data_IF_388361108711
#
_entry.id   IF_388361108711
#
_cell.length_a   1.000
_cell.length_b   1.000
_cell.length_c   1.000
_cell.angle_alpha   90.00
_cell.angle_beta   90.00
_cell.angle_gamma   90.00
#
_symmetry.space_group_name_H-M   'P 1'
#
loop_
_entity.id
_entity.type
_entity.pdbx_description
1 polymer ?
#
# COMPACT_ATOMS: atom_id res chain seq x y z
N UNK A 1 22.48 11.33 16.68
CA UNK A 1 22.73 11.03 15.20
C UNK A 1 21.35 11.61 14.90
N UNK A 2 20.17 12.62 14.52
CA UNK A 2 19.05 12.91 14.54
C UNK A 2 18.76 12.07 13.33
N UNK A 3 17.69 10.80 13.27
CA UNK A 3 17.01 9.93 12.31
C UNK A 3 15.82 10.08 12.15
N UNK A 4 15.39 10.50 11.39
CA UNK A 4 14.16 11.13 11.18
C UNK A 4 12.95 9.58 10.43
N UNK A 5 13.37 8.77 10.07
CA UNK A 5 12.79 7.47 9.78
C UNK A 5 12.05 7.17 10.84
N UNK A 6 13.02 7.07 12.32
CA UNK A 6 12.74 6.73 13.53
C UNK A 6 11.43 7.61 14.48
N UNK A 7 11.47 8.56 13.98
CA UNK A 7 10.27 9.22 14.73
C UNK A 7 9.53 9.21 13.99
N UNK A 8 9.28 8.99 12.13
CA UNK A 8 7.79 8.44 11.47
C UNK A 8 7.49 7.79 12.11
N UNK A 9 8.26 6.17 12.51
CA UNK A 9 7.95 5.19 12.62
C UNK A 9 7.30 5.53 13.89
N UNK A 10 8.21 6.02 14.93
CA UNK A 10 7.05 5.97 16.41
C UNK A 10 6.01 6.49 16.24
N UNK A 11 5.99 7.95 15.78
CA UNK A 11 4.86 8.52 15.92
C UNK A 11 3.37 8.06 15.08
N UNK A 12 3.73 7.24 14.29
CA UNK A 12 2.70 6.57 13.57
C UNK A 12 2.37 5.66 13.89
N UNK A 13 2.97 4.44 14.88
CA UNK A 13 3.12 3.32 15.35
C UNK A 13 2.30 3.68 16.79
N UNK A 14 2.36 5.15 16.81
CA UNK A 14 1.35 6.07 18.58
C UNK A 14 0.48 6.23 17.63
N UNK A 15 -0.24 6.72 16.66
CA UNK A 15 -1.28 6.76 16.00
C UNK A 15 -2.11 5.82 15.34
N UNK A 16 -1.54 4.79 14.95
CA UNK A 16 -2.47 3.35 14.92
C UNK A 16 -3.19 3.05 16.74
N UNK A 17 -2.33 3.23 17.47
CA UNK A 17 -2.88 2.61 19.02
C UNK A 17 -3.88 3.69 18.85
N UNK A 18 -4.20 5.23 18.77
CA UNK A 18 -4.73 6.03 19.04
C UNK A 18 -6.09 5.82 18.14
N UNK A 19 -5.95 5.73 17.19
CA UNK A 19 -7.16 5.07 16.18
C UNK A 19 -7.88 3.62 16.53
N UNK A 20 -6.82 2.54 17.12
CA UNK A 20 -8.25 1.71 17.34
C UNK A 20 -8.94 2.31 18.50
N UNK A 21 -8.41 2.97 19.76
CA UNK A 21 -9.09 3.63 20.72
C UNK A 21 -9.82 4.50 20.46
N UNK A 22 -10.22 5.24 19.40
CA UNK A 22 -11.10 6.30 19.16
C UNK A 22 -12.05 4.99 18.71
N UNK A 23 -12.03 4.15 18.06
CA UNK A 23 -13.16 3.68 17.28
C UNK A 23 -13.75 2.23 18.60
N UNK A 24 -13.01 1.92 18.89
CA UNK A 24 -13.15 0.94 20.23
C UNK A 24 -12.71 1.10 21.67
N UNK A 25 -12.71 2.01 21.91
CA UNK A 25 -12.37 2.42 23.40
C UNK A 25 -11.62 1.50 23.71
N UNK A 26 -12.16 1.25 24.86
CA UNK A 26 -11.00 -0.55 25.81
C UNK A 26 -11.82 -1.77 25.44
N UNK A 27 -12.89 -1.75 24.46
CA UNK A 27 -13.10 -3.40 23.70
C UNK A 27 -11.81 -4.18 23.32
N UNK A 28 -11.66 -5.11 23.76
CA UNK A 28 -10.56 -6.10 23.38
C UNK A 28 -9.04 -5.23 23.86
N UNK A 29 -8.71 -4.33 24.62
CA UNK A 29 -7.77 -3.13 24.49
C UNK A 29 -6.48 -3.94 24.36
N UNK A 30 -6.01 -5.35 24.38
CA UNK A 30 -5.09 -5.78 24.26
C UNK A 30 -4.66 -5.92 22.75
N UNK A 31 -5.13 -5.72 21.72
CA UNK A 31 -5.14 -5.58 20.34
C UNK A 31 -4.85 -3.99 19.78
N UNK A 32 -4.80 -3.50 20.91
CA UNK A 32 -3.94 -2.00 20.66
C UNK A 32 -2.48 -1.93 21.00
N UNK A 33 -2.23 -2.86 21.72
CA UNK A 33 -0.79 -2.95 22.25
C UNK A 33 -0.08 -4.17 21.23
N UNK A 34 -1.00 -5.27 20.46
CA UNK A 34 -0.60 -5.81 19.25
C UNK A 34 -0.17 -5.32 17.82
N UNK A 35 -1.35 -4.64 17.53
CA UNK A 35 -0.94 -3.29 16.66
C UNK A 35 0.18 -2.55 16.69
N UNK A 36 0.39 -2.20 17.77
CA UNK A 36 2.15 -1.24 18.04
C UNK A 36 3.09 -2.36 18.12
N UNK A 37 2.80 -3.25 18.46
CA UNK A 37 3.92 -4.00 18.04
C UNK A 37 4.21 -4.91 16.92
N UNK A 38 3.03 -5.14 16.12
CA UNK A 38 3.12 -5.48 14.60
C UNK A 38 2.87 -4.27 14.02
N UNK A 39 2.42 -2.85 13.89
CA UNK A 39 3.33 -1.58 13.09
C UNK A 39 4.33 -1.55 13.23
N UNK A 40 5.37 -1.61 14.65
CA UNK A 40 6.94 -1.25 14.66
C UNK A 40 7.88 -2.39 14.16
N UNK A 41 7.35 -4.14 13.74
CA UNK A 41 8.05 -5.00 13.00
C UNK A 41 7.82 -4.93 11.63
N UNK A 42 6.69 -4.08 11.35
CA UNK A 42 6.68 -4.24 9.70
C UNK A 42 6.93 -2.47 8.99
N UNK A 43 6.83 -1.86 10.14
CA UNK A 43 7.72 -0.66 9.65
C UNK A 43 9.13 -0.06 9.69
N UNK A 44 9.30 -0.92 10.87
CA UNK A 44 11.18 -1.12 11.04
C UNK A 44 11.98 -2.12 9.54
N UNK A 45 10.95 -3.04 9.16
CA UNK A 45 11.36 -3.89 7.87
C UNK A 45 11.31 -3.37 6.65
N UNK A 46 10.01 -2.63 6.49
CA UNK A 46 10.03 -2.00 4.58
C UNK A 46 10.94 -0.56 4.94
N UNK A 47 11.26 -0.26 6.09
CA UNK A 47 12.24 0.88 6.57
C UNK A 47 13.84 0.49 5.92
N UNK A 48 14.34 -1.02 5.55
CA UNK A 48 15.56 -0.90 5.31
C UNK A 48 15.35 -1.33 3.29
N UNK A 49 14.35 -1.02 3.11
CA UNK A 49 13.76 -1.22 1.44
C UNK A 49 14.87 0.20 0.83
N UNK A 50 15.79 -0.41 -0.64
CA UNK A 50 16.37 0.49 -1.08
C UNK A 50 15.09 0.92 -2.56
N UNK A 51 14.38 0.11 -2.86
CA UNK A 51 13.39 0.73 -3.30
C UNK A 51 12.92 1.77 -3.51
N UNK A 52 12.72 2.79 -4.42
CA UNK A 52 12.53 4.11 -4.82
C UNK A 52 11.16 4.81 -4.08
N UNK A 53 9.87 3.21 -4.13
CA UNK A 53 8.52 4.40 -4.46
C UNK A 53 7.91 3.48 -3.44
N UNK A 54 8.11 2.07 -3.12
CA UNK A 54 7.02 0.94 -2.51
C UNK A 54 8.10 1.49 -1.05
N UNK A 55 8.25 1.88 -0.63
CA UNK A 55 9.02 2.55 0.90
C UNK A 55 7.82 2.50 1.95
N UNK A 56 8.76 2.93 3.19
CA UNK A 56 8.10 2.46 4.28
C UNK A 56 6.79 4.16 4.23
N UNK A 57 6.98 5.29 3.41
CA UNK A 57 6.07 6.33 3.37
C UNK A 57 4.95 5.47 2.80
N UNK A 58 5.04 5.14 1.38
CA UNK A 58 4.04 4.33 0.90
C UNK A 58 3.11 3.72 1.79
N UNK A 59 4.06 2.87 2.35
CA UNK A 59 3.28 2.02 3.56
C UNK A 59 2.17 2.73 4.25
N UNK A 60 2.80 3.89 5.09
CA UNK A 60 1.55 4.51 6.03
C UNK A 60 1.35 5.42 5.04
N UNK A 61 0.71 5.58 3.68
CA UNK A 61 -0.21 6.18 2.88
C UNK A 61 -1.40 5.17 3.32
N UNK A 62 -1.03 4.15 2.93
CA UNK A 62 -1.78 2.70 2.53
C UNK A 62 -2.37 2.33 3.78
N UNK A 63 -2.12 2.41 4.90
CA UNK A 63 -2.55 2.20 6.10
C UNK A 63 -3.25 3.33 6.65
N UNK A 64 -2.90 4.79 6.40
CA UNK A 64 -3.75 6.23 6.93
C UNK A 64 -5.09 5.77 6.39
N UNK A 65 -5.36 5.92 4.68
CA UNK A 65 -6.54 6.12 4.11
C UNK A 65 -7.32 4.55 4.43
N UNK A 66 -6.62 3.08 4.20
CA UNK A 66 -7.36 1.89 4.83
C UNK A 66 -7.94 2.04 6.05
N UNK A 67 -7.37 2.63 7.62
CA UNK A 67 -8.15 3.10 8.26
C UNK A 67 -9.38 3.78 8.57
N UNK A 68 -9.40 4.82 7.45
CA UNK A 68 -10.56 5.75 7.38
C UNK A 68 -11.66 5.04 6.41
N UNK A 69 -11.25 3.83 5.80
CA UNK A 69 -12.20 3.24 4.67
C UNK A 69 -13.04 2.24 5.69
N UNK A 70 -11.95 1.62 6.87
CA UNK A 70 -12.67 0.20 7.47
C UNK A 70 -13.59 1.37 8.40
N UNK A 71 -12.89 2.19 9.19
CA UNK A 71 -13.85 2.82 9.89
C UNK A 71 -15.28 3.81 9.17
N UNK A 72 -15.27 3.92 7.89
CA UNK A 72 -16.33 4.37 7.45
C UNK A 72 -17.25 2.98 7.32
N UNK A 73 -16.56 1.73 6.58
CA UNK A 73 -17.41 0.62 6.82
C UNK A 73 -18.18 0.26 8.14
N UNK A 74 -17.24 0.61 9.20
CA UNK A 74 -17.92 0.19 10.89
C UNK A 74 -19.32 1.55 10.82
N UNK A 75 -18.99 2.67 10.29
CA UNK A 75 -20.17 3.89 10.84
C UNK A 75 -21.04 3.52 9.78
N UNK A 76 -21.23 3.25 8.40
CA UNK A 76 -22.48 2.93 7.77
C UNK A 76 -22.84 1.23 7.81
N UNK A 77 -21.97 0.18 7.66
CA UNK A 77 -22.75 -1.28 7.84
C UNK A 77 -22.61 -1.89 9.48
N UNK A 78 -22.27 -0.83 10.81
CA UNK A 78 -21.66 -1.59 11.65
C UNK A 78 -20.97 -3.01 11.50
N UNK A 79 -20.75 -3.48 12.63
CA UNK A 79 -20.26 -5.33 12.36
C UNK A 79 -18.84 -5.12 11.97
N UNK A 80 -18.31 -4.36 12.01
CA UNK A 80 -16.96 -4.31 12.09
C UNK A 80 -16.09 -4.44 13.45
N UNK A 81 -15.79 -5.98 13.67
CA UNK A 81 -15.07 -6.53 14.95
C UNK A 81 -14.11 -5.45 15.05
N UNK A 82 -13.52 -5.40 16.70
CA UNK A 82 -12.19 -5.70 17.14
C UNK A 82 -10.59 -6.52 15.92
N UNK A 83 -11.35 -7.59 15.91
CA UNK A 83 -10.57 -8.71 14.97
C UNK A 83 -10.52 -8.30 13.70
N UNK A 84 -11.59 -8.22 12.93
CA UNK A 84 -11.68 -7.61 11.81
C UNK A 84 -10.38 -6.36 11.63
N UNK A 85 -10.68 -5.34 12.60
CA UNK A 85 -10.07 -4.34 12.38
C UNK A 85 -8.63 -4.27 12.39
N UNK A 86 -8.47 -5.40 13.31
CA UNK A 86 -6.43 -5.95 13.92
C UNK A 86 -6.61 -6.05 13.01
N UNK A 87 -7.29 -7.24 12.09
CA UNK A 87 -6.78 -8.16 10.40
C UNK A 87 -6.31 -7.08 9.56
N UNK A 88 -7.29 -5.91 9.41
CA UNK A 88 -7.10 -5.10 8.39
C UNK A 88 -6.04 -4.46 8.40
N UNK A 89 -5.81 -3.84 9.72
CA UNK A 89 -4.70 -3.03 10.14
C UNK A 89 -3.20 -3.81 9.96
N UNK A 90 -3.06 -4.84 10.02
CA UNK A 90 -1.92 -5.59 9.53
C UNK A 90 -2.02 -5.94 8.47
N UNK A 91 -2.91 -6.25 7.70
CA UNK A 91 -2.75 -6.50 6.24
C UNK A 91 -2.16 -5.32 5.32
N UNK A 92 -2.90 -4.26 5.97
CA UNK A 92 -2.47 -2.95 5.31
C UNK A 92 -0.53 -2.83 5.49
N UNK A 93 -0.09 -2.93 6.73
CA UNK A 93 1.20 -2.59 6.95
C UNK A 93 2.13 -3.53 6.74
N UNK A 94 1.77 -4.86 6.01
CA UNK A 94 2.48 -5.93 6.10
C UNK A 94 2.45 -5.89 3.99
N UNK A 95 1.59 -5.27 3.31
CA UNK A 95 1.34 -6.32 1.63
C UNK A 95 2.42 -5.47 0.90
N UNK A 96 3.16 -4.43 1.52
CA UNK A 96 4.47 -4.57 0.42
C UNK A 96 5.92 -4.99 0.86
N UNK A 97 5.94 -5.85 2.17
CA UNK A 97 6.60 -5.61 3.61
C UNK A 97 7.88 -6.77 2.38
N UNK A 98 6.93 -7.41 0.89
CA UNK A 98 7.78 -8.72 0.33
C UNK A 98 9.08 -8.18 -0.64
N UNK A 99 9.06 -6.64 -0.70
CA UNK A 99 9.77 -5.75 -1.39
C UNK A 99 11.60 -5.75 -0.60
N UNK A 100 10.98 -5.90 0.35
CA UNK A 100 12.69 -5.99 1.28
C UNK A 100 13.15 -6.99 1.36
N UNK A 101 14.47 -6.96 0.89
CA UNK A 101 15.32 -8.44 0.69
C UNK A 101 15.75 -8.51 1.90
N UNK A 102 16.00 -10.12 2.92
CA UNK A 102 17.10 -10.77 3.27
C UNK A 102 15.52 -10.89 4.78
N UNK A 103 14.39 -10.54 4.58
CA UNK A 103 13.34 -10.46 5.24
C UNK A 103 12.87 -11.95 5.54
N UNK A 104 13.30 -12.70 4.66
CA UNK A 104 12.23 -14.34 4.67
C UNK A 104 13.74 -15.56 5.03
N UNK A 105 13.13 -16.62 6.33
CA UNK A 105 14.21 -17.85 6.11
C UNK A 105 15.27 -17.81 4.94
N UNK A 106 14.52 -17.98 3.66
CA UNK A 106 15.11 -19.03 3.12
C UNK A 106 15.77 -17.70 1.95
N UNK A 107 15.78 -16.50 2.35
CA UNK A 107 16.52 -15.48 1.32
C UNK A 107 18.14 -15.32 1.99
N UNK A 108 19.06 -15.01 0.91
CA UNK A 108 20.51 -15.79 0.78
C UNK A 108 21.08 -14.06 0.14
N UNK A 109 22.28 -13.84 0.38
CA UNK A 109 23.10 -12.82 -0.26
C UNK A 109 22.79 -13.07 -2.23
N UNK A 110 22.28 -12.48 -2.84
CA UNK A 110 21.90 -12.55 -4.31
C UNK A 110 21.03 -13.77 -4.55
N UNK A 111 20.37 -14.19 -3.66
CA UNK A 111 19.53 -15.11 -4.50
C UNK A 111 18.05 -15.21 -2.90
N UNK A 112 16.99 -15.07 -3.74
CA UNK A 112 15.91 -14.07 -2.42
C UNK A 112 14.68 -14.89 -3.29
N UNK A 113 14.07 -15.24 -1.86
CA UNK A 113 12.47 -16.43 -2.29
C UNK A 113 11.44 -15.60 -3.00
N UNK A 114 10.61 -15.87 -4.04
CA UNK A 114 10.29 -15.32 -4.68
C UNK A 114 8.59 -15.50 -4.64
N UNK A 115 8.05 -17.02 -3.96
CA UNK A 115 6.94 -17.86 -4.14
C UNK A 115 6.85 -18.68 -2.94
N UNK A 116 5.25 -19.14 -2.05
CA UNK A 116 5.45 -20.30 -1.28
C UNK A 116 5.96 -21.63 -1.17
N UNK A 117 6.27 -21.86 -2.68
CA UNK A 117 7.11 -23.45 -2.65
C UNK A 117 8.55 -23.06 -2.19
N UNK A 118 9.06 -22.04 -1.94
CA UNK A 118 10.21 -22.00 -1.55
C UNK A 118 11.72 -21.40 -2.83
N UNK A 119 10.94 -21.72 -3.82
CA UNK A 119 11.98 -20.99 -5.07
C UNK A 119 12.32 -19.85 -5.03
N UNK A 120 13.76 -19.45 -5.60
CA UNK A 120 14.43 -18.19 -5.25
C UNK A 120 14.75 -17.60 -6.83
N UNK A 121 15.12 -16.29 -6.99
CA UNK A 121 14.94 -15.72 -7.90
C UNK A 121 16.54 -14.78 -7.50
N UNK A 122 17.65 -14.65 -8.27
CA UNK A 122 18.71 -13.96 -8.49
C UNK A 122 18.48 -12.85 -8.73
N UNK A 123 19.09 -11.77 -8.25
CA UNK A 123 19.13 -10.46 -8.58
C UNK A 123 20.50 -10.06 -9.43
N UNK A 124 20.33 -9.33 -10.14
CA UNK A 124 21.71 -9.08 -10.86
C UNK A 124 22.28 -7.79 -10.39
N UNK A 125 23.73 -7.50 -9.85
CA UNK A 125 24.18 -7.18 -9.63
C UNK A 125 24.20 -5.23 -9.42
N UNK A 126 23.55 -4.66 -8.81
CA UNK A 126 23.30 -3.26 -8.51
C UNK A 126 21.59 -3.26 -8.59
N UNK A 127 21.08 -4.34 -8.54
CA UNK A 127 19.46 -4.28 -8.45
C UNK A 127 19.16 -3.91 -7.22
N UNK A 128 17.77 -2.69 -6.83
CA UNK A 128 17.04 -2.64 -6.21
C UNK A 128 16.08 -3.77 -5.42
N UNK A 129 15.47 -3.12 -4.18
CA UNK A 129 14.51 -4.44 -3.93
C UNK A 129 13.29 -3.92 -4.55
N UNK A 130 13.17 -2.84 -6.08
CA UNK A 130 12.39 -2.96 -6.95
C UNK A 130 12.59 -4.15 -7.64
N UNK A 131 13.26 -4.92 -8.28
CA UNK A 131 13.35 -6.18 -8.80
C UNK A 131 12.37 -6.78 -8.34
N UNK A 132 11.83 -7.21 -6.98
CA UNK A 132 10.93 -8.14 -6.60
C UNK A 132 9.58 -7.54 -6.77
N UNK A 133 9.76 -6.50 -7.67
CA UNK A 133 8.24 -6.52 -7.85
C UNK A 133 7.24 -7.62 -7.96
N UNK A 134 7.34 -8.64 -9.15
CA UNK A 134 6.94 -9.62 -9.69
C UNK A 134 6.48 -10.92 -8.79
N UNK A 135 7.53 -10.21 -7.44
CA UNK A 135 7.52 -11.82 -6.27
C UNK A 135 6.42 -11.24 -4.46
N UNK A 136 6.80 -9.77 -4.53
CA UNK A 136 6.04 -8.57 -3.44
C UNK A 136 4.97 -9.20 -2.59
N UNK A 137 3.98 -9.60 -3.36
CA UNK A 137 2.66 -10.09 -2.92
C UNK A 137 2.65 -11.33 -2.09
N UNK A 138 3.39 -12.51 -3.00
CA UNK A 138 3.82 -13.79 -2.14
C UNK A 138 4.93 -13.76 -1.19
N UNK A 139 5.96 -12.79 -1.44
CA UNK A 139 6.96 -12.70 0.01
C UNK A 139 6.44 -12.00 0.98
N UNK A 140 5.45 -11.01 0.99
CA UNK A 140 4.89 -10.37 1.95
C UNK A 140 3.93 -11.27 2.59
N UNK A 141 3.33 -12.65 1.87
CA UNK A 141 2.51 -13.57 2.79
C UNK A 141 2.93 -14.13 3.56
N UNK A 142 4.22 -14.61 2.95
CA UNK A 142 5.49 -15.75 3.35
C UNK A 142 5.97 -14.56 5.14
N UNK A 143 6.06 -13.52 5.34
CA UNK A 143 6.92 -12.72 5.98
C UNK A 143 5.80 -12.78 7.27
N UNK A 144 4.34 -12.31 7.03
CA UNK A 144 3.55 -12.77 7.80
C UNK A 144 3.58 -14.01 8.12
N UNK A 145 3.08 -15.13 7.71
CA UNK A 145 3.20 -16.51 7.70
C UNK A 145 4.44 -17.01 8.90
N UNK A 146 5.42 -16.50 8.60
CA UNK A 146 6.87 -16.98 9.31
C UNK A 146 6.70 -16.17 10.71
N UNK A 147 6.31 -14.54 10.37
CA UNK A 147 6.25 -13.91 11.38
C UNK A 147 5.27 -14.12 12.77
N UNK A 148 3.88 -14.69 12.56
CA UNK A 148 3.28 -14.65 12.93
C UNK A 148 2.00 -15.64 13.08
N UNK A 149 2.45 -16.86 12.47
CA UNK A 149 1.86 -17.61 12.26
C UNK A 149 1.70 -18.62 13.31
N UNK A 150 2.47 -18.13 14.72
CA UNK A 150 2.09 -19.17 16.01
C UNK A 150 1.84 -18.30 16.82
N UNK A 151 1.11 -17.34 16.55
CA UNK A 151 0.12 -16.28 17.23
C UNK A 151 -1.10 -16.58 17.56
N UNK A 152 -1.60 -17.00 18.80
CA UNK A 152 -2.55 -17.28 18.98
C UNK A 152 -4.47 -16.25 18.63
N UNK A 153 -3.91 -15.28 18.28
CA UNK A 153 -4.20 -14.15 18.16
C UNK A 153 -4.78 -13.29 17.24
N UNK A 154 -3.44 -13.32 16.12
CA UNK A 154 -3.19 -13.37 14.72
C UNK A 154 -3.83 -14.99 13.59
N UNK A 155 -4.85 -14.43 12.82
CA UNK A 155 -5.03 -15.48 11.87
C UNK A 155 -4.48 -14.88 10.72
N UNK A 156 -3.50 -15.65 10.57
CA UNK A 156 -2.40 -15.55 8.91
C UNK A 156 -3.27 -15.75 8.16
N UNK A 157 -4.26 -16.47 8.02
CA UNK A 157 -4.83 -16.85 6.44
C UNK A 157 -5.14 -15.75 6.20
N UNK A 158 -6.05 -15.12 6.99
CA UNK A 158 -6.97 -13.89 6.65
C UNK A 158 -6.11 -12.75 6.07
N UNK A 159 -5.13 -12.10 7.01
CA UNK A 159 -3.83 -11.39 6.38
C UNK A 159 -3.76 -11.99 4.97
N UNK A 160 -3.39 -13.27 4.91
CA UNK A 160 -2.56 -13.44 3.51
C UNK A 160 -3.57 -13.45 2.32
N UNK A 161 -5.12 -13.75 2.67
CA UNK A 161 -6.08 -13.60 1.93
C UNK A 161 -5.99 -12.17 1.14
N UNK A 162 -6.15 -11.34 2.31
CA UNK A 162 -6.19 -10.07 2.14
C UNK A 162 -4.87 -9.43 1.32
N UNK A 163 -3.53 -9.49 1.48
CA UNK A 163 -2.25 -9.00 0.66
C UNK A 163 -2.17 -9.80 -0.62
N UNK A 164 -3.11 -10.99 -0.80
CA UNK A 164 -3.07 -11.58 -2.22
C UNK A 164 -3.76 -10.54 -3.04
N UNK A 165 -4.94 -9.87 -2.38
CA UNK A 165 -5.89 -9.24 -3.31
C UNK A 165 -4.81 -7.66 -4.30
N UNK A 166 -3.99 -7.26 -3.75
CA UNK A 166 -2.94 -5.88 -3.91
C UNK A 166 -2.52 -6.50 -5.14
N UNK A 167 -2.04 -7.71 -5.35
CA UNK A 167 -1.91 -8.19 -6.19
C UNK A 167 -2.01 -7.16 -7.90
N UNK A 168 -1.06 -6.83 -8.54
CA UNK A 168 -1.14 -5.80 -9.79
C UNK A 168 -0.61 -6.12 -11.06
N UNK A 169 -1.53 -5.57 -11.95
CA UNK A 169 -2.40 -5.49 -12.39
C UNK A 169 -3.35 -6.78 -11.52
N UNK A 170 -4.87 -6.40 -11.28
CA UNK A 170 -5.70 -7.20 -10.69
C UNK A 170 -6.42 -9.02 -11.63
N UNK A 171 -5.27 -9.88 -10.75
CA UNK A 171 -5.92 -11.02 -12.07
C UNK A 171 -7.33 -11.37 -12.47
N UNK A 172 -7.32 -12.08 -14.02
CA UNK A 172 -8.30 -12.06 -14.30
C UNK A 172 -8.75 -13.59 -13.41
N UNK A 173 -10.01 -13.54 -12.44
CA UNK A 173 -10.30 -14.52 -11.49
C UNK A 173 -12.44 -14.58 -12.05
N UNK A 174 -12.64 -15.54 -11.33
CA UNK A 174 -14.17 -15.95 -11.87
C UNK A 174 -15.34 -14.75 -10.82
N UNK A 175 -14.23 -13.55 -9.82
CA UNK A 175 -15.26 -12.29 -9.79
C UNK A 175 -14.75 -11.32 -10.50
N UNK A 176 -13.80 -11.35 -11.78
CA UNK A 176 -13.23 -10.26 -11.73
C UNK A 176 -12.58 -9.35 -11.00
N UNK A 177 -11.94 -9.63 -9.79
CA UNK A 177 -11.31 -9.12 -8.70
C UNK A 177 -11.90 -8.16 -8.29
N UNK A 178 -13.74 -8.16 -8.24
CA UNK A 178 -14.82 -7.65 -7.51
C UNK A 178 -14.89 -7.53 -6.24
N UNK A 179 -14.12 -8.62 -5.40
CA UNK A 179 -14.54 -8.86 -4.15
C UNK A 179 -14.10 -7.73 -3.09
N UNK A 180 -15.75 -7.52 -2.53
CA UNK A 180 -16.20 -6.65 -1.63
C UNK A 180 -15.99 -6.64 -0.19
N UNK A 181 -15.28 -7.55 0.03
CA UNK A 181 -15.30 -8.03 1.45
C UNK A 181 -13.80 -6.77 1.79
N UNK A 182 -13.45 -7.34 3.15
CA UNK A 182 -11.86 -7.16 3.17
C UNK A 182 -10.34 -7.47 2.21
N UNK A 183 -10.30 -8.42 1.63
CA UNK A 183 -9.32 -8.32 0.77
C UNK A 183 -9.57 -7.26 -0.38
N UNK A 184 -10.68 -6.81 -1.21
CA UNK A 184 -11.03 -6.01 -1.83
C UNK A 184 -10.75 -4.70 -1.35
N UNK A 185 -10.82 -4.34 -0.43
CA UNK A 185 -10.87 -2.76 1.03
C UNK A 185 -9.21 -2.64 0.60
N UNK A 186 -8.77 -3.87 1.25
CA UNK A 186 -7.23 -3.66 1.29
C UNK A 186 -6.56 -3.14 0.03
N UNK A 187 -7.07 -3.76 -1.22
CA UNK A 187 -6.73 -3.02 -2.58
C UNK A 187 -7.25 -1.71 -3.07
N UNK A 188 -8.03 -1.57 -2.21
CA UNK A 188 -8.70 -0.05 -2.92
C UNK A 188 -7.98 1.05 -1.69
N UNK A 189 -7.60 0.59 -0.46
CA UNK A 189 -6.86 1.24 0.12
C UNK A 189 -5.30 1.55 -0.49
N UNK A 190 -4.38 0.11 -1.10
CA UNK A 190 -2.91 0.36 -1.82
C UNK A 190 -3.25 1.68 -2.72
N UNK A 191 -4.49 1.03 -3.62
CA UNK A 191 -4.12 2.00 -5.04
C UNK A 191 -4.39 3.56 -4.41
N UNK A 192 -5.93 4.29 -3.47
CA UNK A 192 -6.36 5.40 -3.31
C UNK A 192 -5.07 5.84 -2.15
N UNK A 193 -4.46 5.31 -1.62
CA UNK A 193 -2.87 5.53 -0.91
C UNK A 193 -2.04 5.39 -1.76
N UNK A 194 -1.80 5.33 -2.79
CA UNK A 194 -1.12 5.82 -3.51
C UNK A 194 -1.54 7.12 -4.64
N UNK A 195 -2.65 7.07 -5.40
CA UNK A 195 -2.89 8.08 -5.91
C UNK A 195 -3.55 9.07 -5.42
N UNK A 196 -3.97 9.62 -3.94
CA UNK A 196 -4.18 10.22 -2.98
C UNK A 196 -3.48 10.84 -2.14
N UNK A 197 -2.05 10.33 -2.47
CA UNK A 197 -0.71 11.03 -1.94
C UNK A 197 -0.45 12.17 -2.16
N UNK A 198 -0.63 13.40 -1.37
CA UNK A 198 -0.32 15.16 -1.23
C UNK A 198 1.06 14.88 -2.13
N UNK A 199 2.07 14.00 -2.16
CA UNK A 199 2.95 13.98 -2.38
C UNK A 199 3.86 13.39 -3.73
N UNK A 200 2.39 12.36 -4.23
CA UNK A 200 2.81 11.39 -5.28
C UNK A 200 3.06 12.27 -6.72
N UNK A 201 2.79 13.29 -7.28
CA UNK A 201 3.61 14.24 -8.15
C UNK A 201 4.86 14.39 -7.57
N UNK A 202 5.37 14.67 -6.95
CA UNK A 202 6.95 14.44 -6.21
C UNK A 202 7.61 13.43 -6.84
N UNK A 203 6.83 12.35 -6.09
CA UNK A 203 7.49 10.47 -6.16
C UNK A 203 7.37 10.51 -7.49
N UNK A 204 6.67 10.67 -8.12
CA UNK A 204 6.62 9.60 -10.12
C UNK A 204 7.89 9.88 -10.48
N UNK A 205 8.99 10.30 -10.16
CA UNK A 205 10.40 10.02 -10.36
C UNK A 205 11.03 8.77 -9.99
N UNK A 206 10.85 8.50 -8.38
CA UNK A 206 11.32 7.24 -7.99
C UNK A 206 10.35 6.05 -8.52
N UNK A 207 8.60 6.47 -8.75
CA UNK A 207 8.12 5.23 -9.29
C UNK A 207 8.17 4.96 -11.02
N UNK A 208 8.82 5.65 -11.42
CA UNK A 208 9.27 5.85 -12.39
C UNK A 208 10.41 4.89 -13.16
N UNK A 209 11.17 4.83 -11.97
CA UNK A 209 12.64 4.10 -12.09
C UNK A 209 12.32 2.77 -11.96
N UNK A 210 11.46 2.57 -10.50
CA UNK A 210 10.98 1.56 -10.17
C UNK A 210 10.38 0.63 -11.69
N UNK A 211 9.79 1.25 -12.26
CA UNK A 211 9.03 0.85 -13.67
C UNK A 211 10.38 0.86 -14.85
N UNK A 212 11.58 1.23 -14.98
CA UNK A 212 12.56 0.94 -15.36
C UNK A 212 13.47 -0.39 -15.31
N UNK A 213 13.23 -0.17 -14.11
CA UNK A 213 14.41 -1.34 -13.48
C UNK A 213 13.08 -2.75 -13.71
N UNK A 214 12.12 -3.03 -13.90
CA UNK A 214 11.43 -3.87 -14.07
C UNK A 214 10.82 -4.60 -14.72
N UNK A 215 11.34 -3.09 -16.28
CA UNK A 215 10.70 -3.34 -17.92
C UNK A 215 9.10 -2.67 -17.86
N UNK A 216 8.70 -2.68 -16.52
CA UNK A 216 7.24 -1.93 -17.07
C UNK A 216 7.29 -0.49 -17.88
N UNK A 217 8.32 0.19 -17.67
CA UNK A 217 8.61 1.37 -18.38
C UNK A 217 8.54 0.78 -20.30
N UNK A 218 9.21 -0.04 -20.38
CA UNK A 218 9.17 -0.50 -21.62
C UNK A 218 7.99 -0.73 -22.08
N UNK A 219 7.23 -1.67 -21.61
CA UNK A 219 5.62 -2.35 -21.72
C UNK A 219 5.02 -1.52 -22.14
N UNK A 220 5.24 -0.61 -20.92
CA UNK A 220 4.13 0.89 -21.18
C UNK A 220 4.45 1.72 -22.13
N UNK A 221 5.99 1.91 -23.08
CA UNK A 221 6.04 2.88 -23.61
C UNK A 221 6.85 4.55 -23.26
N UNK A 222 6.64 4.33 -21.80
CA UNK A 222 7.02 5.49 -21.06
C UNK A 222 8.30 5.56 -20.90
N UNK A 223 9.05 6.41 -21.01
CA UNK A 223 10.37 7.52 -21.89
C UNK A 223 10.89 8.56 -20.83
N UNK A 224 10.03 9.19 -19.72
CA UNK A 224 9.88 9.69 -18.00
C UNK A 224 8.96 9.70 -17.55
N UNK A 225 9.44 10.16 -16.54
CA UNK A 225 8.49 10.43 -15.25
C UNK A 225 7.31 11.64 -15.91
N UNK A 226 7.52 12.19 -17.06
CA UNK A 226 6.36 13.11 -17.72
C UNK A 226 5.36 11.86 -18.26
N UNK A 227 5.62 10.87 -18.90
CA UNK A 227 5.06 9.95 -19.59
C UNK A 227 3.71 9.61 -18.39
N UNK A 228 4.50 8.82 -17.31
CA UNK A 228 3.63 8.56 -16.15
C UNK A 228 2.31 9.50 -15.79
N UNK A 229 3.02 10.43 -15.60
CA UNK A 229 2.12 11.44 -15.14
C UNK A 229 1.19 12.12 -16.29
N UNK A 230 1.39 11.75 -17.60
CA UNK A 230 0.25 12.27 -18.22
C UNK A 230 -0.74 11.24 -18.60
N UNK A 231 -0.19 9.81 -18.60
CA UNK A 231 -1.03 8.52 -18.83
C UNK A 231 -1.93 8.09 -17.32
N UNK A 232 -1.90 9.31 -16.08
CA UNK A 232 -2.29 9.13 -14.93
C UNK A 232 -4.13 9.06 -14.71
N UNK A 233 -4.23 10.10 -16.01
CA UNK A 233 -5.88 9.91 -16.14
C UNK A 233 -6.66 9.01 -16.81
N UNK A 234 -5.95 7.92 -17.52
CA UNK A 234 -6.70 6.83 -18.09
C UNK A 234 -6.14 5.72 -17.41
N UNK A 235 -5.01 5.60 -16.76
CA UNK A 235 -4.72 4.57 -15.69
C UNK A 235 -5.64 4.23 -14.57
N UNK A 236 -6.09 5.81 -14.11
CA UNK A 236 -6.97 6.25 -12.84
C UNK A 236 -8.66 5.29 -13.37
N UNK A 237 -8.90 6.06 -14.60
CA UNK A 237 -10.83 5.64 -14.97
C UNK A 237 -10.60 4.19 -15.49
N UNK A 238 -9.18 3.19 -16.49
CA UNK A 238 -9.33 2.57 -16.92
C UNK A 238 -8.96 1.09 -16.28
N UNK A 239 -8.16 1.24 -15.08
CA UNK A 239 -7.33 0.16 -13.77
C UNK A 239 -7.87 0.62 -12.37
N UNK A 240 -8.13 1.46 -11.94
CA UNK A 240 -8.09 2.07 -10.57
C UNK A 240 -9.58 1.74 -10.43
N UNK A 241 -10.61 3.04 -11.17
CA UNK A 241 -12.11 3.59 -10.72
C UNK A 241 -12.50 1.95 -10.29
N UNK A 242 -12.72 1.31 -11.29
CA UNK A 242 -13.64 -0.33 -11.06
C UNK A 242 -13.61 -1.33 -10.06
N UNK A 243 -12.28 -1.25 -8.71
CA UNK A 243 -11.93 -1.46 -7.80
C UNK A 243 -12.52 -0.64 -6.80
N UNK A 244 -12.38 0.89 -6.57
CA UNK A 244 -12.36 1.71 -5.55
C UNK A 244 -13.88 2.40 -5.15
N UNK A 245 -14.67 1.67 -5.75
CA UNK A 245 -16.13 2.52 -5.58
C UNK A 245 -17.01 2.01 -4.22
N UNK A 246 -16.49 1.09 -3.83
CA UNK A 246 -17.20 0.47 -2.05
C UNK A 246 -16.01 1.73 -1.18
N UNK A 247 -14.68 1.23 -1.13
CA UNK A 247 -14.09 2.06 -1.03
C UNK A 247 -13.92 3.20 -0.36
N UNK A 248 -14.76 4.40 -1.98
CA UNK A 248 -14.66 5.79 -2.03
C UNK A 248 -16.52 5.92 -0.77
N UNK A 249 -17.01 5.44 -1.06
CA UNK A 249 -18.38 5.26 -0.04
C UNK A 249 -18.29 5.43 1.18
N UNK A 250 -17.20 4.54 1.39
CA UNK A 250 -16.90 4.30 3.01
C UNK A 250 -15.92 5.72 3.28
N UNK A 251 -15.36 6.53 2.71
CA UNK A 251 -14.74 7.05 2.85
C UNK A 251 -15.49 8.62 2.92
N UNK A 252 -16.79 8.45 2.39
CA UNK A 252 -17.59 9.66 2.21
C UNK A 252 -17.92 10.07 4.22
N UNK A 253 -18.19 9.34 4.65
CA UNK A 253 -18.54 9.51 6.13
C UNK A 253 -17.74 9.98 6.72
N UNK A 254 -16.56 9.86 7.06
CA UNK A 254 -15.35 10.64 7.97
C UNK A 254 -15.05 11.94 7.24
N UNK A 255 -14.43 12.88 8.22
CA UNK A 255 -13.70 14.38 7.47
C UNK A 255 -12.64 13.87 7.28
N UNK A 256 -11.89 13.56 7.68
CA UNK A 256 -10.62 12.67 7.37
C UNK A 256 -10.69 11.87 5.87
N UNK A 257 -11.93 10.74 5.66
CA UNK A 257 -11.57 10.56 4.09
C UNK A 257 -12.05 11.19 3.26
N UNK A 258 -13.12 12.28 3.10
CA UNK A 258 -13.55 13.44 2.60
C UNK A 258 -11.91 13.76 1.88
N UNK A 259 -11.22 13.72 2.59
CA UNK A 259 -10.19 14.52 2.26
C UNK A 259 -8.93 13.64 1.58
N UNK A 260 -9.10 12.74 1.75
CA UNK A 260 -8.36 11.19 1.03
C UNK A 260 -9.33 11.50 -0.76
N UNK A 261 -10.57 11.42 -0.29
CA UNK A 261 -11.50 12.03 -1.91
C UNK A 261 -10.73 13.01 -2.36
N UNK A 262 -10.88 13.79 -2.13
CA UNK A 262 -10.73 15.58 -2.30
C UNK A 262 -9.45 15.27 -2.94
N UNK A 263 -8.16 14.78 -2.37
CA UNK A 263 -6.82 14.61 -2.90
C UNK A 263 -6.95 13.90 -4.33
N UNK A 264 -7.72 12.68 -4.51
CA UNK A 264 -7.70 12.17 -5.44
C UNK A 264 -8.41 12.42 -6.93
N UNK A 265 -9.62 13.26 -6.27
CA UNK A 265 -9.48 13.55 -7.48
C UNK A 265 -9.18 15.19 -7.86
N UNK A 266 -8.23 15.68 -6.88
CA UNK A 266 -7.86 17.10 -6.86
C UNK A 266 -6.91 16.66 -8.35
N UNK A 267 -5.54 15.50 -7.85
CA UNK A 267 -4.91 14.97 -8.69
C UNK A 267 -5.45 14.38 -10.07
N UNK A 268 -6.33 14.20 -10.42
CA UNK A 268 -7.08 13.22 -11.50
C UNK A 268 -7.36 14.27 -12.29
N UNK A 269 -8.03 15.30 -11.65
CA UNK A 269 -8.52 16.58 -12.25
C UNK A 269 -7.30 17.24 -12.30
N UNK A 270 -6.40 17.66 -11.94
CA UNK A 270 -5.27 18.52 -12.64
C UNK A 270 -4.24 17.70 -13.60
N UNK A 271 -3.88 16.66 -13.98
CA UNK A 271 -3.63 15.87 -15.02
C UNK A 271 -4.26 16.35 -15.78
N UNK A 272 -5.84 16.01 -15.74
CA UNK A 272 -6.71 16.11 -16.78
C UNK A 272 -6.18 17.06 -17.74
N UNK A 273 -6.45 18.31 -16.96
CA UNK A 273 -6.68 19.56 -17.19
C UNK A 273 -5.76 20.29 -17.90
N UNK A 274 -4.29 19.75 -17.65
CA UNK A 274 -3.09 20.70 -17.37
C UNK A 274 -2.67 21.27 -16.37
N UNK A 275 -3.94 21.81 -14.90
CA UNK A 275 -4.15 22.41 -14.30
C UNK A 275 -2.68 22.04 -13.65
N UNK A 276 -2.65 23.41 -12.22
CA UNK A 276 -0.97 23.31 -11.18
C UNK A 276 -1.57 22.25 -10.72
N UNK A 277 -0.80 21.32 -10.39
CA UNK A 277 -0.73 20.36 -9.59
C UNK A 277 0.00 20.80 -8.23
N UNK A 278 -0.29 19.62 -7.17
CA UNK A 278 0.74 19.53 -6.37
C UNK A 278 1.99 19.70 -5.83
N UNK A 279 2.79 19.06 -7.34
CA UNK A 279 4.01 18.89 -7.51
C UNK A 279 5.18 19.89 -7.96
N UNK A 280 5.95 19.85 -8.38
CA UNK A 280 6.65 20.67 -9.19
C UNK A 280 6.78 21.27 -9.90
N UNK A 281 6.68 22.44 -10.28
CA UNK A 281 6.39 23.27 -11.78
C UNK A 281 6.44 22.95 -13.46
N UNK A 282 5.58 22.53 -13.67
CA UNK A 282 5.90 21.73 -15.03
C UNK A 282 5.77 22.89 -16.09
N UNK A 283 6.32 22.57 -17.19
CA UNK A 283 6.12 23.12 -18.45
C UNK A 283 4.58 23.26 -18.87
N UNK A 284 3.86 23.65 -18.76
CA UNK A 284 2.21 23.80 -19.65
C UNK A 284 2.94 23.61 -21.06
N UNK A 285 2.38 22.41 -21.89
CA UNK A 285 2.19 22.41 -23.45
C UNK A 285 1.89 23.74 -23.63
N UNK A 286 2.66 24.36 -24.22
CA UNK A 286 1.40 25.44 -24.98
C UNK A 286 0.13 24.88 -25.44
N UNK A 287 -0.77 25.68 -25.21
CA UNK A 287 -2.35 24.60 -26.15
C UNK A 287 -1.96 25.75 -27.29
N UNK A 288 -1.72 24.97 -28.14
CA UNK A 288 -2.44 25.03 -29.53
C UNK A 288 -3.19 24.72 -30.01
#
# INVERSE_FOLDING_TARGET
MFNPTTLVIDTFVDALKDNYERVYGLLDAEFAGIIRFVGRIALENIANTDAAYHDLNHTIMVTQVGQEIIRGKHLIEGGVTTKDWMHFVISLLCHDIGYVRGILKGDACGSYVKNLDGETVELDHGATDAALTPYHVHRSRLFVRERFGGNPVIDVNIIEANILNTCFPVPGGEDGGKDKGYPGLVRAADLIGQLADIGYERKQSALFHEFQETGTAEILGFKSPGDLRAAYPKFFWGAVSPYINDALHYLSVTQDGKQWIANLFAHVFAQEHGAHGLGPLTMMKDNK
#
